data_IF_418427826268
#
_entry.id   IF_418427826268
#
_cell.length_a   1.000
_cell.length_b   1.000
_cell.length_c   1.000
_cell.angle_alpha   90.00
_cell.angle_beta   90.00
_cell.angle_gamma   90.00
#
_symmetry.space_group_name_H-M   'P 1'
#
loop_
_entity.id
_entity.type
_entity.pdbx_description
1 polymer ?
#
# COMPACT_ATOMS: atom_id res chain seq x y z
N UNK A 1 -5.47 -9.60 -10.22
CA UNK A 1 -3.82 -9.27 -10.42
C UNK A 1 -3.64 -8.21 -10.52
N UNK A 2 -4.23 -6.97 -9.92
CA UNK A 2 -3.68 -5.48 -10.12
C UNK A 2 -2.27 -5.19 -9.98
N UNK A 3 -2.35 -3.75 -9.54
CA UNK A 3 -0.80 -2.90 -9.58
C UNK A 3 -0.11 -3.95 -8.49
N UNK A 4 -0.83 -4.86 -7.73
CA UNK A 4 -0.19 -5.97 -6.67
C UNK A 4 1.16 -7.06 -7.51
N UNK A 5 1.26 -7.15 -8.65
CA UNK A 5 1.04 -8.08 -10.15
C UNK A 5 2.85 -7.99 -10.20
N UNK A 6 3.65 -8.61 -8.98
CA UNK A 6 5.02 -8.01 -9.13
C UNK A 6 5.89 -9.30 -10.70
N UNK A 7 4.86 -9.69 -11.08
CA UNK A 7 5.55 -10.27 -12.53
C UNK A 7 5.26 -8.56 -13.65
N UNK A 8 3.97 -8.24 -13.84
CA UNK A 8 3.74 -7.25 -14.01
C UNK A 8 4.41 -5.94 -14.25
N UNK A 9 4.62 -5.66 -12.38
CA UNK A 9 5.54 -4.74 -12.15
C UNK A 9 6.08 -5.17 -10.79
N UNK A 10 7.67 -5.17 -11.84
CA UNK A 10 8.72 -5.85 -10.80
C UNK A 10 8.92 -5.31 -9.82
N UNK A 11 9.77 -5.78 -8.63
CA UNK A 11 10.01 -4.54 -7.78
C UNK A 11 11.67 -3.93 -8.09
N UNK A 12 11.81 -2.73 -8.11
CA UNK A 12 12.62 -1.88 -8.02
C UNK A 12 12.52 -1.23 -9.62
N UNK A 13 11.84 -1.47 -10.19
CA UNK A 13 11.33 -0.58 -11.60
C UNK A 13 10.17 0.23 -11.64
N UNK A 14 10.26 0.71 -10.73
CA UNK A 14 8.61 1.50 -10.63
C UNK A 14 8.53 2.26 -9.27
N UNK A 15 8.77 3.74 -8.70
CA UNK A 15 8.53 4.55 -7.82
C UNK A 15 8.23 3.80 -6.94
N UNK A 16 7.32 3.35 -6.61
CA UNK A 16 6.73 2.33 -5.63
C UNK A 16 4.88 2.67 -5.85
N UNK A 17 4.31 1.63 -5.39
CA UNK A 17 3.01 1.35 -5.56
C UNK A 17 2.25 0.79 -4.12
N UNK A 18 1.63 1.67 -4.27
CA UNK A 18 0.40 1.52 -2.75
C UNK A 18 -0.74 1.04 -3.34
N UNK A 19 -0.86 -0.40 -2.37
CA UNK A 19 -2.32 -1.46 -2.64
C UNK A 19 -2.80 -1.19 -1.79
N UNK A 20 -4.13 -0.51 -1.42
CA UNK A 20 -5.04 -0.63 -0.11
C UNK A 20 -6.54 -1.86 -0.56
N UNK A 21 -6.05 -2.12 0.58
CA UNK A 21 -7.23 -3.72 0.23
C UNK A 21 -8.34 -3.10 1.84
N UNK A 22 -9.37 -3.12 1.57
CA UNK A 22 -10.24 -2.81 2.73
C UNK A 22 -11.65 -3.02 2.65
N UNK A 23 -12.47 -3.55 3.55
CA UNK A 23 -13.88 -3.95 2.70
C UNK A 23 -14.67 -3.14 2.35
N UNK A 24 -15.30 -3.44 1.36
CA UNK A 24 -16.00 -2.61 0.58
C UNK A 24 -17.50 -1.89 1.63
N UNK A 25 -17.64 -2.28 2.71
CA UNK A 25 -18.42 -2.10 3.95
C UNK A 25 -18.27 -0.83 4.88
N UNK A 26 -16.54 -0.67 4.80
CA UNK A 26 -15.90 0.73 5.64
C UNK A 26 -16.63 1.76 5.17
N UNK A 27 -16.78 2.72 6.27
CA UNK A 27 -17.22 4.22 5.89
C UNK A 27 -15.98 4.70 5.25
N UNK A 28 -16.33 5.17 4.30
CA UNK A 28 -15.21 6.03 3.48
C UNK A 28 -14.25 6.81 4.65
N UNK A 29 -15.02 7.93 5.65
CA UNK A 29 -14.50 8.93 6.71
C UNK A 29 -13.07 7.65 7.39
N UNK A 30 -13.70 6.54 8.17
CA UNK A 30 -12.48 5.68 8.42
C UNK A 30 -11.30 5.39 7.49
N UNK A 31 -11.72 4.57 6.33
CA UNK A 31 -10.91 4.64 5.62
C UNK A 31 -10.07 5.10 5.74
N UNK A 32 -10.26 7.06 4.48
CA UNK A 32 -9.06 7.97 4.74
C UNK A 32 -8.49 7.82 5.71
N UNK A 33 -9.14 8.46 7.39
CA UNK A 33 -8.51 8.53 8.70
C UNK A 33 -7.18 7.21 8.74
N UNK A 34 -7.57 6.12 8.45
CA UNK A 34 -6.98 4.75 9.01
C UNK A 34 -5.52 4.92 7.67
N UNK A 35 -5.69 5.24 6.77
CA UNK A 35 -5.20 4.98 5.35
C UNK A 35 -3.64 6.49 5.55
N UNK A 36 -3.91 7.38 5.89
CA UNK A 36 -3.35 9.03 6.07
C UNK A 36 -2.44 8.47 7.31
N UNK A 37 -2.96 7.83 8.43
CA UNK A 37 -2.35 7.48 9.61
C UNK A 37 -1.32 6.66 9.45
N UNK A 38 -1.80 5.43 8.40
CA UNK A 38 -0.69 4.31 8.28
C UNK A 38 0.26 4.94 7.43
N UNK A 39 -0.44 5.61 6.60
CA UNK A 39 0.83 5.90 5.63
C UNK A 39 1.69 7.09 6.12
N UNK A 40 1.67 7.59 7.03
CA UNK A 40 2.69 8.83 7.90
C UNK A 40 3.69 8.47 8.73
N UNK A 41 3.55 7.11 9.05
CA UNK A 41 4.32 5.76 9.61
C UNK A 41 5.67 5.31 8.64
N UNK A 42 5.09 5.55 7.07
CA UNK A 42 5.59 5.16 6.41
C UNK A 42 7.24 5.96 6.50
N UNK A 43 8.73 5.71 6.19
CA UNK A 43 9.51 7.03 5.65
C UNK A 43 9.54 6.74 4.55
N UNK A 44 9.90 7.93 3.50
CA UNK A 44 10.22 8.05 1.75
C UNK A 44 10.44 7.06 1.58
N UNK A 45 12.02 6.78 2.15
CA UNK A 45 13.33 5.57 1.52
C UNK A 45 12.39 4.02 1.48
N UNK A 46 11.19 3.85 1.86
CA UNK A 46 10.36 2.45 1.94
C UNK A 46 9.15 2.66 0.60
N UNK A 47 9.65 3.59 0.07
CA UNK A 47 8.14 3.42 -1.29
C UNK A 47 9.32 3.06 -2.12
N UNK A 48 10.18 3.59 -2.95
CA UNK A 48 11.04 3.26 -3.54
C UNK A 48 11.24 1.88 -4.10
N UNK A 49 10.76 1.59 -5.03
CA UNK A 49 10.75 0.29 -5.66
C UNK A 49 9.80 -0.69 -4.70
N UNK A 50 9.42 0.13 -3.88
CA UNK A 50 8.37 -0.95 -3.40
C UNK A 50 7.04 -1.33 -3.28
N UNK A 51 6.19 -2.82 -3.01
CA UNK A 51 4.96 -2.85 -2.98
C UNK A 51 4.56 -2.87 -1.97
N UNK A 52 3.79 -1.87 -1.62
CA UNK A 52 3.02 -1.89 -0.11
C UNK A 52 1.85 -2.35 -0.03
N UNK A 53 1.24 -3.26 0.52
CA UNK A 53 0.13 -3.75 0.65
C UNK A 53 -0.47 -3.38 2.15
N UNK A 54 -1.53 -2.49 2.08
CA UNK A 54 -2.54 -2.10 3.31
C UNK A 54 -3.63 -2.45 2.99
N UNK A 55 -3.60 -3.81 4.52
CA UNK A 55 -5.05 -4.13 5.13
C UNK A 55 -5.50 -3.88 6.57
N UNK A 56 -6.65 -3.93 6.52
CA UNK A 56 -7.39 -3.34 8.27
C UNK A 56 -6.81 -4.42 9.55
N UNK A 57 -5.51 -3.24 9.72
CA UNK A 57 -4.45 -3.55 11.04
C UNK A 57 -3.24 -4.53 10.70
N UNK A 58 -3.25 -4.53 9.14
CA UNK A 58 -1.32 -5.18 8.88
C UNK A 58 -1.32 -4.10 7.68
N UNK A 59 -0.02 -4.13 7.81
CA UNK A 59 0.84 -3.62 6.39
C UNK A 59 2.24 -4.57 6.01
N UNK A 60 2.18 -5.09 4.31
CA UNK A 60 3.11 -5.22 4.04
C UNK A 60 3.76 -5.19 3.49
N UNK A 61 5.47 -4.93 3.33
CA UNK A 61 6.55 -3.85 2.38
C UNK A 61 7.42 -5.11 1.37
N UNK A 62 6.70 -5.20 0.63
CA UNK A 62 8.03 -5.56 -0.51
C UNK A 62 9.19 -5.58 -1.43
N UNK A 63 10.24 -5.53 -1.41
CA UNK A 63 11.35 -4.85 -2.07
C UNK A 63 12.09 -5.51 -2.74
#
# INVERSE_FOLDING_TARGET
MGFANVLQYPLGTHHGIVVVRFPSEMPTRTLVMTLVETLATIQDAEFEGSLIILEPGRMRIRR
#
